data_IF_133273747290
#
_entry.id   IF_133273747290
#
_cell.length_a   1.000
_cell.length_b   1.000
_cell.length_c   1.000
_cell.angle_alpha   90.00
_cell.angle_beta   90.00
_cell.angle_gamma   90.00
#
_symmetry.space_group_name_H-M   'P 1'
#
loop_
_entity.id
_entity.type
_entity.pdbx_description
1 polymer ?
#
# COMPACT_ATOMS: atom_id res chain seq x y z
N UNK A 1 19.22 -36.87 49.54
CA UNK A 1 18.80 -35.72 49.16
C UNK A 1 18.83 -35.42 47.67
N UNK A 2 18.13 -35.21 46.97
CA UNK A 2 17.85 -35.04 45.55
C UNK A 2 17.17 -34.24 44.98
N UNK A 3 17.04 -32.84 44.70
CA UNK A 3 16.32 -31.95 44.58
C UNK A 3 15.60 -32.11 42.64
N UNK A 4 15.21 -32.65 42.47
CA UNK A 4 14.41 -32.61 40.71
C UNK A 4 14.04 -31.23 40.22
N UNK A 5 14.91 -30.89 39.37
CA UNK A 5 14.36 -29.33 39.15
C UNK A 5 13.16 -29.73 38.17
N UNK A 6 12.34 -29.05 38.25
CA UNK A 6 11.32 -28.98 37.02
C UNK A 6 11.82 -28.31 35.51
N UNK A 7 11.53 -28.75 34.38
CA UNK A 7 12.17 -28.90 33.31
C UNK A 7 11.57 -27.71 32.19
N UNK A 8 12.01 -26.22 32.23
CA UNK A 8 11.93 -25.14 31.98
C UNK A 8 11.64 -24.77 30.52
N UNK A 9 11.17 -26.12 30.10
CA UNK A 9 10.68 -26.51 28.87
C UNK A 9 9.26 -25.33 27.65
N UNK A 10 8.56 -24.48 28.42
CA UNK A 10 7.55 -24.52 28.31
C UNK A 10 7.32 -22.88 27.71
N UNK A 11 7.97 -22.31 27.80
CA UNK A 11 8.23 -20.44 28.22
C UNK A 11 8.40 -19.88 26.91
N UNK A 12 8.61 -20.65 25.44
CA UNK A 12 8.56 -20.17 24.17
C UNK A 12 7.59 -20.67 23.23
N UNK A 13 6.64 -21.55 23.71
CA UNK A 13 5.20 -21.48 22.61
C UNK A 13 4.60 -20.48 22.09
N UNK A 14 4.22 -19.80 22.80
CA UNK A 14 3.28 -18.72 22.38
C UNK A 14 4.22 -17.61 21.18
N UNK A 15 5.21 -17.14 21.38
CA UNK A 15 5.77 -16.59 20.48
C UNK A 15 5.90 -16.79 19.50
N UNK A 16 6.25 -18.21 18.88
CA UNK A 16 6.11 -19.50 17.71
C UNK A 16 4.84 -19.10 17.06
N UNK A 17 3.61 -19.19 17.48
CA UNK A 17 2.27 -19.23 17.54
C UNK A 17 2.24 -17.80 17.24
N UNK A 18 2.36 -16.89 17.25
CA UNK A 18 2.14 -15.40 17.61
C UNK A 18 2.47 -15.27 15.92
N UNK A 19 3.56 -15.62 15.87
CA UNK A 19 4.64 -15.19 14.96
C UNK A 19 3.98 -16.07 13.34
N UNK A 20 3.92 -17.56 13.71
CA UNK A 20 2.89 -18.24 12.63
C UNK A 20 1.99 -17.35 12.24
N UNK A 21 0.58 -17.10 13.33
CA UNK A 21 -0.53 -16.50 12.90
C UNK A 21 -0.16 -15.15 12.23
N UNK A 22 0.56 -14.44 12.23
CA UNK A 22 0.73 -13.12 11.47
C UNK A 22 1.63 -13.31 10.01
N UNK A 23 2.53 -14.33 9.93
CA UNK A 23 2.72 -15.02 8.55
C UNK A 23 1.58 -15.14 7.94
N UNK A 24 0.48 -16.14 8.69
CA UNK A 24 -0.83 -16.38 7.84
C UNK A 24 -1.79 -15.77 7.87
N UNK A 25 -1.65 -14.39 8.55
CA UNK A 25 -2.49 -13.13 8.29
C UNK A 25 -2.34 -13.11 6.50
N UNK A 26 -3.28 -13.74 5.88
CA UNK A 26 -3.51 -13.48 3.91
C UNK A 26 -3.24 -11.37 4.17
N UNK A 27 -2.62 -11.27 3.59
CA UNK A 27 -2.29 -9.95 2.70
C UNK A 27 -3.94 -9.89 1.86
N UNK A 28 -4.39 -8.94 1.79
CA UNK A 28 -5.37 -8.80 0.33
C UNK A 28 -4.46 -8.40 -0.22
N UNK A 29 -3.96 -8.90 -1.20
CA UNK A 29 -3.24 -8.11 -2.45
C UNK A 29 -4.71 -6.87 -2.91
N UNK A 30 -3.84 -6.09 -2.39
CA UNK A 30 -4.53 -4.81 -3.35
C UNK A 30 -4.45 -5.43 -4.77
N UNK A 31 -5.73 -4.74 -5.90
CA UNK A 31 -5.21 -5.37 -7.18
C UNK A 31 -4.55 -4.85 -7.74
N UNK A 32 -3.76 -4.72 -8.99
CA UNK A 32 -2.75 -3.73 -9.74
C UNK A 32 -3.41 -2.34 -9.80
N UNK A 33 -2.79 -1.36 -9.56
CA UNK A 33 -3.14 -0.26 -9.60
C UNK A 33 -4.16 0.15 -11.48
N UNK A 34 -4.86 1.01 -11.68
CA UNK A 34 -4.88 1.39 -12.91
C UNK A 34 -4.02 1.36 -13.73
N UNK A 35 -3.77 1.67 -14.78
CA UNK A 35 -2.74 1.83 -15.81
C UNK A 35 -2.65 3.29 -15.80
N UNK A 36 -3.51 4.36 -15.74
CA UNK A 36 -3.20 5.50 -15.62
C UNK A 36 -4.52 6.15 -14.52
N UNK A 37 -3.47 7.00 -13.62
CA UNK A 37 -4.29 7.11 -12.50
C UNK A 37 -4.49 9.09 -12.42
N UNK A 38 -5.23 9.58 -12.00
CA UNK A 38 -4.99 11.26 -11.60
C UNK A 38 -4.48 11.07 -10.21
N UNK A 39 -3.04 11.72 -9.81
CA UNK A 39 -2.07 11.01 -8.98
C UNK A 39 -2.15 13.04 -7.80
N UNK A 40 -2.38 14.10 -9.04
CA UNK A 40 -2.72 15.13 -8.33
C UNK A 40 -3.53 15.93 -8.99
N UNK A 41 -4.64 17.04 -8.35
CA UNK A 41 -5.32 17.56 -8.66
C UNK A 41 -5.39 19.36 -7.64
N UNK A 42 -5.12 20.17 -8.51
CA UNK A 42 -4.87 21.46 -8.24
C UNK A 42 -5.69 22.52 -8.45
N UNK A 43 -6.43 22.76 -7.98
CA UNK A 43 -7.61 22.93 -8.14
C UNK A 43 -8.32 24.96 -7.88
N UNK A 44 -7.79 24.96 -7.12
CA UNK A 44 -7.97 26.33 -6.49
C UNK A 44 -6.98 27.46 -6.27
N UNK A 45 -6.05 27.31 -7.45
CA UNK A 45 -4.98 28.13 -7.90
C UNK A 45 -3.79 28.27 -6.76
N UNK A 46 -3.17 29.28 -6.66
CA UNK A 46 -2.42 29.82 -5.58
C UNK A 46 -2.56 31.13 -5.07
N UNK A 47 -1.67 31.32 -4.29
CA UNK A 47 -2.20 33.52 -3.74
C UNK A 47 -1.82 33.64 -4.90
N UNK A 48 -0.66 33.48 -5.89
CA UNK A 48 -0.37 34.30 -7.04
C UNK A 48 -1.62 34.60 -7.93
N UNK A 49 -2.20 33.40 -8.29
CA UNK A 49 -3.05 33.42 -9.32
C UNK A 49 -4.09 32.30 -9.14
N UNK A 50 -5.57 32.53 -9.03
CA UNK A 50 -6.81 31.54 -8.96
C UNK A 50 -6.22 30.88 -9.99
N UNK A 51 -5.84 30.68 -11.12
CA UNK A 51 -5.60 30.26 -12.49
C UNK A 51 -4.73 29.07 -12.17
N UNK A 52 -3.80 29.32 -11.49
CA UNK A 52 -2.49 28.10 -11.18
C UNK A 52 -3.46 26.57 -10.94
N UNK A 53 -3.97 26.70 -11.85
CA UNK A 53 -4.80 24.68 -11.43
C UNK A 53 -4.59 23.54 -12.87
N UNK A 54 -4.12 22.67 -12.36
CA UNK A 54 -3.24 21.49 -12.96
C UNK A 54 -3.65 20.63 -12.54
N UNK A 55 -3.64 18.95 -13.59
CA UNK A 55 -3.27 17.85 -12.98
C UNK A 55 -2.49 16.98 -12.78
N UNK A 56 -2.48 15.92 -12.46
CA UNK A 56 -1.28 14.90 -12.87
C UNK A 56 -1.60 13.95 -13.05
N UNK A 57 -1.75 13.13 -14.64
CA UNK A 57 -1.86 11.99 -15.11
C UNK A 57 -0.66 11.26 -14.49
N UNK A 58 -0.16 10.01 -14.21
CA UNK A 58 0.71 9.05 -14.14
C UNK A 58 0.16 7.34 -14.56
N UNK A 59 1.46 7.44 -15.54
CA UNK A 59 1.55 5.99 -16.20
C UNK A 59 1.89 4.74 -14.63
N UNK A 60 1.23 3.68 -14.37
CA UNK A 60 1.43 2.90 -13.18
C UNK A 60 2.40 1.73 -13.69
N UNK A 61 2.55 1.78 -15.01
CA UNK A 61 2.75 0.34 -16.10
C UNK A 61 4.45 0.99 -16.14
N UNK A 62 5.50 -0.18 -16.44
CA UNK A 62 6.60 0.51 -17.24
C UNK A 62 6.75 0.54 -18.83
N UNK A 63 5.69 0.67 -19.47
CA UNK A 63 5.80 0.63 -21.13
C UNK A 63 4.95 2.28 -21.04
N UNK A 64 4.70 2.68 -21.90
CA UNK A 64 4.76 3.50 -22.87
C UNK A 64 2.92 3.61 -22.86
N UNK A 65 2.00 4.48 -22.52
CA UNK A 65 0.84 4.83 -22.94
C UNK A 65 0.24 5.82 -23.80
N UNK A 66 -0.66 5.22 -25.02
CA UNK A 66 -0.91 6.26 -25.65
C UNK A 66 -2.40 7.00 -25.26
N UNK A 67 -2.58 8.26 -25.45
CA UNK A 67 -3.34 9.36 -24.49
C UNK A 67 -4.70 9.32 -25.88
N UNK A 68 -4.43 9.34 -27.29
CA UNK A 68 -4.76 10.04 -28.46
C UNK A 68 -6.67 9.33 -28.01
N UNK A 69 -6.89 9.94 -28.55
CA UNK A 69 -8.48 10.16 -28.38
C UNK A 69 -9.37 9.76 -26.91
N UNK A 70 -8.19 9.87 -26.08
CA UNK A 70 -8.93 9.99 -24.66
C UNK A 70 -9.26 11.08 -24.03
N UNK A 71 -10.60 11.04 -23.54
CA UNK A 71 -11.26 12.62 -22.65
C UNK A 71 -11.45 12.27 -21.18
N UNK A 72 -11.28 13.39 -20.89
CA UNK A 72 -11.72 13.72 -19.43
C UNK A 72 -13.22 13.77 -19.65
N UNK A 73 -14.18 13.21 -18.73
CA UNK A 73 -15.73 13.79 -19.04
C UNK A 73 -15.71 13.54 -17.41
N UNK A 74 -17.28 14.10 -17.02
CA UNK A 74 -18.01 14.73 -16.15
C UNK A 74 -18.75 14.03 -15.44
#
# INVERSE_FOLDING_TARGET
>A
MVRKGTPRRWRFLPALAFALAFLAAGHTLAGSPPPVVLEEIAWMGTAASPFHEWMELRNTTDAPILLDGWTLVA
#
